data_IF_615515926785
#
_entry.id   IF_615515926785
#
_cell.length_a   1.000
_cell.length_b   1.000
_cell.length_c   1.000
_cell.angle_alpha   90.00
_cell.angle_beta   90.00
_cell.angle_gamma   90.00
#
_symmetry.space_group_name_H-M   'P 1'
#
loop_
_entity.id
_entity.type
_entity.pdbx_description
1 polymer ?
#
# COMPACT_ATOMS: atom_id res chain seq x y z
N UNK A 1 13.49 26.93 -35.70
CA UNK A 1 12.76 27.72 -34.90
C UNK A 1 11.52 26.43 -35.06
N UNK A 2 10.88 26.05 -33.96
CA UNK A 2 10.02 24.91 -33.40
C UNK A 2 9.11 25.65 -32.38
N UNK A 3 7.76 25.49 -32.78
CA UNK A 3 7.06 26.26 -31.58
C UNK A 3 6.43 25.16 -30.49
N UNK A 4 6.98 25.80 -29.48
CA UNK A 4 6.17 25.07 -28.04
C UNK A 4 4.92 24.55 -27.90
N UNK A 5 4.54 23.53 -28.14
CA UNK A 5 3.13 22.77 -27.48
C UNK A 5 3.16 22.33 -26.24
N UNK A 6 1.67 22.91 -25.95
CA UNK A 6 0.77 22.47 -24.36
C UNK A 6 1.84 22.15 -23.25
N UNK A 7 1.70 23.57 -22.67
CA UNK A 7 1.83 23.81 -20.97
C UNK A 7 0.12 23.03 -20.68
N UNK A 8 0.28 22.13 -19.66
CA UNK A 8 -1.25 22.43 -19.17
C UNK A 8 -2.54 21.46 -19.22
N UNK A 9 -1.78 20.04 -19.67
CA UNK A 9 -3.31 19.40 -19.20
C UNK A 9 -3.60 19.14 -17.76
N UNK A 10 -3.67 20.39 -16.78
CA UNK A 10 -4.27 20.37 -15.62
C UNK A 10 -5.76 19.98 -15.31
N UNK A 11 -5.74 18.69 -15.37
CA UNK A 11 -6.73 17.85 -15.15
C UNK A 11 -6.51 17.68 -13.91
N UNK A 12 -7.53 18.29 -13.08
CA UNK A 12 -7.69 18.20 -12.12
C UNK A 12 -8.33 17.02 -11.46
N UNK A 13 -7.77 15.74 -11.23
CA UNK A 13 -8.43 14.29 -10.63
C UNK A 13 -8.18 15.39 -9.19
N UNK A 14 -8.87 15.55 -9.00
CA UNK A 14 -9.16 15.08 -7.40
C UNK A 14 -8.78 13.98 -6.90
N UNK A 15 -7.61 13.96 -5.97
CA UNK A 15 -7.16 12.65 -5.41
C UNK A 15 -8.02 11.91 -5.10
N UNK A 16 -8.59 10.70 -5.48
CA UNK A 16 -8.99 10.18 -4.56
C UNK A 16 -7.97 9.60 -3.93
N UNK A 17 -8.78 9.97 -2.31
CA UNK A 17 -7.60 9.66 -1.15
C UNK A 17 -7.04 8.49 -1.50
N UNK A 18 -5.35 8.45 -1.55
CA UNK A 18 -4.73 7.72 -1.87
C UNK A 18 -4.58 6.88 -0.80
N UNK A 19 -5.32 6.12 -0.06
CA UNK A 19 -4.81 5.37 1.11
C UNK A 19 -3.27 4.52 1.18
N UNK A 20 -2.55 4.83 2.00
CA UNK A 20 -1.05 4.54 1.89
C UNK A 20 -1.10 2.94 2.34
N UNK A 21 -0.37 2.08 1.16
CA UNK A 21 -0.05 0.91 1.28
C UNK A 21 -0.04 0.41 2.59
N UNK A 22 0.26 0.99 4.04
CA UNK A 22 -0.06 0.46 5.42
C UNK A 22 -1.65 0.54 6.24
N UNK A 23 -2.09 1.42 5.79
CA UNK A 23 -3.00 1.95 6.38
C UNK A 23 -4.33 1.13 5.73
N UNK A 24 -4.29 0.46 4.06
CA UNK A 24 -4.82 -0.49 3.27
C UNK A 24 -4.88 -1.69 4.31
N UNK A 25 -3.18 -2.05 4.03
CA UNK A 25 -3.21 -3.61 4.68
C UNK A 25 -3.48 -3.78 6.07
N UNK A 26 -3.32 -2.45 7.11
CA UNK A 26 -3.65 -2.44 8.70
C UNK A 26 -5.30 -2.97 8.32
N UNK A 27 -6.50 -2.36 7.59
CA UNK A 27 -8.04 -2.46 7.57
C UNK A 27 -7.94 -4.04 7.25
N UNK A 28 -7.12 -4.37 6.24
CA UNK A 28 -6.95 -6.40 6.00
C UNK A 28 -6.50 -7.21 7.64
N UNK A 29 -5.31 -7.00 8.05
CA UNK A 29 -4.92 -7.69 8.54
C UNK A 29 -5.56 -7.68 10.03
N UNK A 30 -6.10 -6.53 10.70
CA UNK A 30 -6.28 -6.03 11.87
C UNK A 30 -5.01 -5.55 12.82
N UNK A 31 -4.21 -5.28 12.10
CA UNK A 31 -2.94 -4.92 13.09
C UNK A 31 -2.41 -3.07 12.94
N UNK A 32 -1.52 -3.07 13.07
CA UNK A 32 -0.67 -1.99 13.57
C UNK A 32 0.36 -2.52 11.97
N UNK A 33 0.19 -1.71 10.96
CA UNK A 33 1.71 -2.16 9.64
C UNK A 33 2.24 -0.88 9.65
N UNK A 34 3.32 -1.24 9.59
CA UNK A 34 4.15 0.10 9.10
C UNK A 34 5.23 -0.27 6.95
N UNK A 35 5.01 0.58 6.52
CA UNK A 35 5.66 0.21 5.02
C UNK A 35 7.15 0.71 5.08
N UNK A 36 8.05 0.00 4.79
CA UNK A 36 9.14 0.55 4.67
C UNK A 36 9.72 0.45 3.01
N UNK A 37 10.46 1.43 2.45
CA UNK A 37 10.82 1.49 1.28
C UNK A 37 12.22 1.23 0.95
N UNK A 38 12.61 -0.27 0.14
CA UNK A 38 13.71 -0.12 0.33
C UNK A 38 14.57 -0.46 -1.55
N UNK A 39 14.08 1.33 -1.47
CA UNK A 39 14.65 1.86 -3.10
C UNK A 39 16.24 0.86 -3.91
N UNK A 40 16.90 0.48 -3.15
CA UNK A 40 17.72 0.43 -3.87
C UNK A 40 17.53 -1.54 -4.16
N UNK A 41 16.54 -2.35 -4.03
CA UNK A 41 16.10 -3.36 -3.90
C UNK A 41 14.79 -2.85 -5.21
N UNK A 42 14.51 -1.82 -5.09
CA UNK A 42 13.27 -1.68 -6.64
C UNK A 42 12.15 -2.23 -5.90
N UNK A 43 11.65 -2.09 -4.32
CA UNK A 43 10.51 -2.93 -4.14
C UNK A 43 10.40 -2.37 -2.27
N UNK A 44 8.91 -2.34 -1.83
CA UNK A 44 8.43 -1.71 -0.57
C UNK A 44 8.22 -3.20 0.19
N UNK A 45 8.60 -2.86 1.41
CA UNK A 45 7.75 -3.85 2.09
C UNK A 45 7.07 -3.82 3.44
N UNK A 46 5.82 -4.19 3.59
CA UNK A 46 4.80 -4.22 4.85
C UNK A 46 5.14 -4.98 6.18
N UNK A 47 5.43 -4.48 6.95
CA UNK A 47 5.46 -5.30 8.00
C UNK A 47 4.27 -5.16 9.24
N UNK A 48 3.90 -6.24 9.88
CA UNK A 48 3.15 -5.63 11.04
C UNK A 48 3.01 -6.89 11.90
N UNK A 49 2.71 -6.85 13.17
CA UNK A 49 2.51 -7.59 14.29
C UNK A 49 2.12 -8.06 14.94
N UNK A 50 1.97 -9.29 15.70
CA UNK A 50 0.74 -10.52 16.11
C UNK A 50 1.05 -10.59 17.04
N UNK A 51 -0.11 -11.26 18.26
CA UNK A 51 0.47 -11.29 19.71
C UNK A 51 -0.09 -13.05 19.72
N UNK A 52 -0.49 -13.88 18.76
CA UNK A 52 -0.30 -15.19 19.16
C UNK A 52 -0.29 -16.06 17.19
N UNK A 53 -0.38 -17.20 17.30
CA UNK A 53 -0.02 -17.79 15.95
C UNK A 53 -1.56 -18.15 15.45
N UNK A 54 -2.44 -18.09 16.53
CA UNK A 54 -4.03 -17.53 16.06
C UNK A 54 -4.40 -16.86 15.56
N UNK A 55 -3.95 -15.37 15.86
CA UNK A 55 -4.14 -14.04 15.16
C UNK A 55 -3.29 -13.97 13.67
N UNK A 56 -2.07 -14.89 13.36
CA UNK A 56 -1.40 -14.96 12.16
C UNK A 56 -2.44 -15.81 11.21
N UNK A 57 -2.84 -17.17 11.43
CA UNK A 57 -3.66 -17.75 10.92
C UNK A 57 -4.89 -17.13 10.32
N UNK A 58 -6.00 -16.38 11.22
CA UNK A 58 -6.84 -15.47 10.56
C UNK A 58 -6.24 -14.51 9.59
N UNK A 59 -5.35 -13.99 10.00
CA UNK A 59 -4.53 -13.01 8.61
C UNK A 59 -4.35 -13.75 7.53
N UNK A 60 -3.50 -14.90 7.53
CA UNK A 60 -3.52 -15.78 6.30
C UNK A 60 -4.61 -16.26 5.33
N UNK A 61 -5.60 -16.38 5.78
CA UNK A 61 -6.92 -16.64 5.77
C UNK A 61 -7.71 -15.35 4.69
N UNK A 62 -7.26 -14.03 5.46
CA UNK A 62 -7.58 -12.51 5.01
C UNK A 62 -7.44 -12.48 3.56
N UNK A 63 -5.98 -12.90 3.43
CA UNK A 63 -5.26 -12.62 2.54
C UNK A 63 -5.58 -13.58 1.19
N UNK A 64 -6.29 -14.53 1.79
CA UNK A 64 -6.31 -15.32 0.68
C UNK A 64 -5.17 -17.33 0.62
N UNK A 65 -4.33 -16.64 1.17
CA UNK A 65 -2.98 -17.71 1.75
C UNK A 65 -3.46 -19.57 2.53
N UNK A 66 -4.69 -19.33 2.78
CA UNK A 66 -5.32 -20.33 3.49
C UNK A 66 -6.81 -20.34 2.65
N UNK A 67 -6.81 -21.79 2.41
CA UNK A 67 -8.81 -21.95 2.22
C UNK A 67 -9.70 -22.25 3.26
#
# INVERSE_FOLDING_TARGET
MLPARDRGVSGLLKPARQQRPEQWVGEIVGAETRADDEPERGRGRISFSFHSLEALDGIQERLGHRP
#
